data_IF_468563174649
#
_entry.id   IF_468563174649
#
_cell.length_a   1.000
_cell.length_b   1.000
_cell.length_c   1.000
_cell.angle_alpha   90.00
_cell.angle_beta   90.00
_cell.angle_gamma   90.00
#
_symmetry.space_group_name_H-M   'P 1'
#
loop_
_entity.id
_entity.type
_entity.pdbx_description
1 polymer ?
#
# COMPACT_ATOMS: atom_id res chain seq x y z
N UNK A 1 2.38 -16.08 -8.38
CA UNK A 1 3.05 -16.43 -6.75
C UNK A 1 2.54 -18.18 -6.59
N UNK A 2 1.03 -18.52 -6.96
CA UNK A 2 1.02 -19.92 -6.81
C UNK A 2 1.92 -21.16 -7.43
N UNK A 3 2.42 -20.99 -8.40
CA UNK A 3 3.43 -21.78 -8.94
C UNK A 3 4.80 -21.79 -8.72
N UNK A 4 5.39 -20.51 -7.68
CA UNK A 4 6.78 -20.60 -7.14
C UNK A 4 6.12 -21.21 -5.17
N UNK A 5 4.91 -21.01 -5.23
CA UNK A 5 4.59 -21.71 -4.24
C UNK A 5 4.22 -23.06 -3.87
N UNK A 6 4.01 -23.59 -5.71
CA UNK A 6 3.93 -25.16 -5.72
C UNK A 6 5.92 -25.29 -5.44
N UNK A 7 6.91 -24.99 -5.14
CA UNK A 7 8.17 -25.43 -5.43
C UNK A 7 8.39 -24.87 -3.84
N UNK A 8 7.99 -24.21 -2.64
CA UNK A 8 7.99 -23.36 -1.79
C UNK A 8 7.25 -23.89 -1.06
N UNK A 9 7.88 -24.77 0.27
CA UNK A 9 7.32 -25.05 1.39
C UNK A 9 6.61 -23.41 2.15
N UNK A 10 5.61 -23.42 2.93
CA UNK A 10 5.03 -22.71 3.79
C UNK A 10 5.84 -22.28 4.82
N UNK A 11 6.54 -23.34 5.89
CA UNK A 11 7.28 -23.48 6.29
C UNK A 11 8.62 -23.12 6.65
N UNK A 12 9.15 -23.40 4.97
CA UNK A 12 10.73 -22.70 4.96
C UNK A 12 10.53 -21.07 4.76
N UNK A 13 9.65 -20.78 3.64
CA UNK A 13 9.36 -19.33 3.88
C UNK A 13 9.00 -18.62 4.91
N UNK A 14 8.19 -19.05 5.82
CA UNK A 14 8.30 -18.88 7.00
C UNK A 14 9.40 -18.46 8.09
N UNK A 15 10.10 -19.98 7.82
CA UNK A 15 11.28 -19.44 8.97
C UNK A 15 12.34 -19.13 8.11
N UNK A 16 12.05 -18.45 6.81
CA UNK A 16 13.45 -17.90 6.33
C UNK A 16 13.04 -16.55 6.68
N UNK A 17 11.46 -15.53 6.30
CA UNK A 17 11.27 -14.68 6.52
C UNK A 17 10.58 -14.10 8.03
N UNK A 18 10.26 -15.15 9.13
CA UNK A 18 9.77 -14.98 10.44
C UNK A 18 10.84 -14.41 11.58
N UNK A 19 10.05 -14.27 12.73
CA UNK A 19 11.40 -14.03 13.82
C UNK A 19 12.30 -13.07 13.64
N UNK A 20 13.36 -13.04 14.76
CA UNK A 20 14.56 -12.33 14.75
C UNK A 20 14.74 -11.50 13.10
N UNK A 21 14.21 -12.06 11.83
CA UNK A 21 14.54 -11.52 10.97
C UNK A 21 13.65 -11.00 10.14
N UNK A 22 12.35 -10.36 11.05
CA UNK A 22 11.31 -9.55 10.28
C UNK A 22 11.28 -8.41 10.05
N UNK A 23 12.44 -7.69 10.94
CA UNK A 23 13.24 -6.44 10.25
C UNK A 23 13.49 -6.34 9.00
N UNK A 24 14.30 -7.41 8.65
CA UNK A 24 15.43 -7.63 7.60
C UNK A 24 14.11 -7.86 6.09
N UNK A 25 13.22 -8.45 6.66
CA UNK A 25 11.59 -9.23 5.89
C UNK A 25 10.93 -7.94 5.25
N UNK A 26 10.87 -7.16 6.30
CA UNK A 26 10.17 -5.67 5.77
C UNK A 26 10.80 -4.72 5.31
N UNK A 27 12.04 -4.82 5.25
CA UNK A 27 12.99 -4.11 4.36
C UNK A 27 12.90 -4.70 2.93
N UNK A 28 13.54 -5.80 2.88
CA UNK A 28 13.09 -6.65 1.64
C UNK A 28 11.65 -6.15 0.95
N UNK A 29 10.68 -7.03 1.11
CA UNK A 29 9.50 -6.44 0.96
C UNK A 29 8.26 -4.99 0.46
N UNK A 30 9.51 -4.23 1.69
CA UNK A 30 9.39 -2.76 0.65
C UNK A 30 10.38 -2.70 -0.42
N UNK A 31 11.10 -2.94 -0.80
CA UNK A 31 12.08 -2.77 -2.04
C UNK A 31 12.01 -3.61 -2.92
N UNK A 32 10.94 -4.38 -3.04
CA UNK A 32 10.29 -5.19 -3.73
C UNK A 32 8.98 -4.55 -4.19
N UNK A 33 8.12 -3.91 -3.24
CA UNK A 33 7.20 -2.72 -3.41
C UNK A 33 7.51 -1.90 -4.53
N UNK A 34 8.44 -1.18 -3.92
CA UNK A 34 9.34 -0.60 -4.65
C UNK A 34 9.21 -0.96 -6.69
N UNK A 35 10.29 -2.10 -6.71
CA UNK A 35 10.91 -2.17 -7.83
C UNK A 35 9.62 -3.21 -8.44
N UNK A 36 8.07 -3.15 -8.35
CA UNK A 36 7.05 -3.70 -8.23
C UNK A 36 6.05 -3.16 -7.79
N UNK A 37 6.10 -2.16 -8.71
CA UNK A 37 4.98 -1.00 -7.98
C UNK A 37 3.22 -1.59 -8.62
N UNK A 38 2.56 -2.17 -8.15
CA UNK A 38 1.68 -2.88 -7.87
C UNK A 38 0.61 -1.21 -8.19
N UNK A 39 -0.48 -0.89 -8.40
CA UNK A 39 -1.82 -0.34 -8.11
C UNK A 39 -2.57 -1.00 -7.39
N UNK A 40 -3.60 0.15 -6.87
CA UNK A 40 -4.59 -0.90 -5.87
C UNK A 40 -5.40 -1.84 -6.38
N UNK A 41 -5.47 -1.78 -7.36
CA UNK A 41 -6.47 -3.08 -8.27
C UNK A 41 -5.61 -4.71 -7.84
N UNK A 42 -3.81 -4.19 -8.39
CA UNK A 42 -3.15 -5.61 -8.68
C UNK A 42 -2.54 -5.90 -7.14
N UNK A 43 -2.20 -4.76 -6.02
CA UNK A 43 -1.69 -5.22 -4.63
C UNK A 43 -2.67 -6.04 -3.74
N UNK A 44 -3.71 -6.38 -4.15
CA UNK A 44 -5.00 -6.60 -3.43
C UNK A 44 -4.88 -8.84 -3.26
N UNK A 45 -4.44 -8.97 -5.07
CA UNK A 45 -4.24 -10.33 -5.48
C UNK A 45 -2.71 -10.36 -5.01
N UNK A 46 -1.66 -9.69 -4.90
CA UNK A 46 -0.44 -10.18 -4.83
C UNK A 46 -0.01 -10.10 -3.17
N UNK A 47 -0.88 -9.47 -1.90
CA UNK A 47 -1.04 -9.86 -1.04
C UNK A 47 -1.32 -11.01 -0.67
N UNK A 48 -2.91 -11.40 -1.20
CA UNK A 48 -3.59 -12.77 -1.14
C UNK A 48 -2.35 -14.02 -1.11
N UNK A 49 -1.56 -13.54 -2.43
CA UNK A 49 -0.46 -15.04 -2.89
C UNK A 49 0.26 -15.01 -1.37
N UNK A 50 0.81 -13.73 -1.05
CA UNK A 50 1.81 -13.86 0.00
C UNK A 50 1.69 -14.01 1.24
N UNK A 51 0.54 -14.10 2.09
CA UNK A 51 -0.25 -14.45 2.98
C UNK A 51 -0.34 -16.00 2.85
N UNK A 52 -0.62 -16.38 1.79
CA UNK A 52 -1.04 -17.70 1.75
C UNK A 52 0.36 -18.46 1.15
N UNK A 53 1.35 -18.04 0.55
CA UNK A 53 2.86 -18.55 1.02
C UNK A 53 3.26 -18.25 2.27
N UNK A 54 2.98 -18.14 2.95
CA UNK A 54 3.42 -17.82 4.76
C UNK A 54 4.23 -17.44 5.00
N UNK A 55 4.38 -16.08 4.43
CA UNK A 55 4.81 -14.58 4.26
C UNK A 55 4.21 -13.84 5.25
N UNK A 56 5.17 -13.54 6.64
CA UNK A 56 4.72 -13.22 7.87
C UNK A 56 4.14 -11.48 7.63
N UNK A 57 2.74 -11.54 8.35
CA UNK A 57 1.75 -10.24 8.06
C UNK A 57 2.43 -9.09 7.57
N UNK A 58 3.20 -8.57 8.57
CA UNK A 58 3.97 -7.46 8.73
C UNK A 58 4.68 -6.80 7.63
N UNK A 59 5.23 -8.22 7.23
CA UNK A 59 6.71 -8.15 5.93
C UNK A 59 5.25 -7.79 4.76
N UNK A 60 4.29 -9.01 4.47
CA UNK A 60 3.43 -8.31 3.33
C UNK A 60 2.68 -7.09 3.28
N UNK A 61 2.50 -6.40 4.86
CA UNK A 61 1.99 -5.03 4.60
C UNK A 61 3.07 -4.29 4.24
N UNK A 62 4.22 -4.02 4.57
CA UNK A 62 5.36 -3.38 3.96
C UNK A 62 5.03 -3.48 2.75
N UNK A 63 5.74 -4.62 1.88
CA UNK A 63 5.22 -4.33 0.81
C UNK A 63 3.20 -3.60 0.36
N UNK A 64 2.82 -4.04 0.94
CA UNK A 64 1.32 -3.76 0.44
C UNK A 64 1.32 -2.15 0.26
N UNK A 65 2.20 -1.70 1.60
CA UNK A 65 2.38 -0.09 1.85
C UNK A 65 3.04 0.50 0.80
N UNK A 66 4.71 -0.07 0.84
CA UNK A 66 5.24 0.73 -0.12
C UNK A 66 4.81 0.90 -1.55
N UNK A 67 4.51 -0.29 -2.16
CA UNK A 67 4.23 -0.45 -3.91
C UNK A 67 3.28 0.68 -4.40
N UNK A 68 2.79 1.15 -3.48
CA UNK A 68 1.76 2.45 -4.37
C UNK A 68 2.20 3.67 -3.82
N UNK A 69 2.86 3.94 -2.88
CA UNK A 69 3.77 4.86 -1.84
C UNK A 69 4.59 5.29 -3.08
N UNK A 70 5.74 4.46 -3.18
CA UNK A 70 6.68 4.87 -3.58
C UNK A 70 6.85 3.91 -4.93
N UNK A 71 6.07 4.92 -6.35
CA UNK A 71 5.88 4.03 -7.55
C UNK A 71 7.36 4.84 -8.71
N UNK A 72 8.12 4.43 -9.66
CA UNK A 72 8.51 4.83 -11.07
C UNK A 72 7.56 6.49 -11.20
N UNK A 73 6.72 6.46 -11.37
CA UNK A 73 5.58 6.99 -12.08
C UNK A 73 5.83 8.47 -11.09
N UNK A 74 5.76 8.82 -10.03
CA UNK A 74 5.43 8.86 -8.70
C UNK A 74 7.36 10.27 -8.82
N UNK A 75 7.91 9.18 -8.46
CA UNK A 75 9.59 9.80 -8.79
C UNK A 75 9.91 10.46 -9.91
N UNK A 76 9.52 10.06 -11.26
CA UNK A 76 9.78 10.59 -12.14
C UNK A 76 9.59 12.18 -12.34
N UNK A 77 7.81 12.25 -11.65
CA UNK A 77 7.38 13.27 -11.56
C UNK A 77 7.59 13.94 -10.89
N UNK A 78 7.85 14.05 -9.25
CA UNK A 78 8.45 14.57 -8.46
C UNK A 78 9.77 15.42 -8.93
N UNK A 79 10.57 14.29 -9.15
CA UNK A 79 11.87 14.51 -9.95
C UNK A 79 11.79 16.08 -10.84
N UNK A 80 11.07 15.54 -11.76
CA UNK A 80 10.69 16.59 -13.09
C UNK A 80 9.95 18.15 -12.40
N UNK A 81 9.51 17.79 -11.52
CA UNK A 81 8.83 19.31 -11.26
C UNK A 81 9.51 19.69 -9.79
N UNK A 82 9.79 19.26 -9.16
CA UNK A 82 10.02 20.01 -7.97
C UNK A 82 11.82 19.62 -7.65
N UNK A 83 12.71 18.66 -8.32
CA UNK A 83 13.66 18.64 -8.39
C UNK A 83 14.50 17.01 -7.00
N UNK A 84 15.74 17.22 -6.88
CA UNK A 84 16.04 15.74 -6.32
C UNK A 84 15.98 15.93 -5.39
N UNK A 85 16.06 17.23 -4.73
CA UNK A 85 15.42 17.06 -2.63
C UNK A 85 14.33 16.25 -2.72
N UNK A 86 13.40 16.75 -2.86
CA UNK A 86 11.81 16.53 -2.59
C UNK A 86 11.37 15.06 -2.64
N UNK A 87 11.78 14.84 -4.02
CA UNK A 87 12.22 13.44 -4.77
C UNK A 87 12.72 12.30 -3.72
N UNK A 88 13.56 12.74 -3.49
CA UNK A 88 14.70 11.95 -2.46
C UNK A 88 14.09 11.73 -1.09
N UNK A 89 13.48 12.99 -0.28
CA UNK A 89 12.83 12.78 1.11
C UNK A 89 11.82 11.84 0.72
N UNK A 90 10.84 12.11 -0.75
CA UNK A 90 9.74 11.14 -0.55
C UNK A 90 9.76 9.66 -0.66
N UNK A 91 10.75 9.01 -1.50
CA UNK A 91 11.43 7.87 -1.24
C UNK A 91 11.88 7.40 -0.17
N UNK A 92 12.55 8.45 0.66
CA UNK A 92 13.33 7.55 1.80
C UNK A 92 11.96 7.50 2.84
N UNK A 93 11.64 8.97 2.92
CA UNK A 93 10.58 9.09 3.97
C UNK A 93 9.40 7.43 3.41
N UNK A 94 9.07 7.56 2.05
CA UNK A 94 8.07 6.33 2.14
C UNK A 94 8.42 5.04 2.34
N UNK A 95 9.53 4.42 2.01
CA UNK A 95 10.58 3.37 2.89
C UNK A 95 10.20 3.12 3.98
N UNK A 96 10.53 3.72 4.48
CA UNK A 96 10.76 4.45 6.07
C UNK A 96 9.31 3.90 6.74
N UNK A 97 8.09 4.63 6.17
CA UNK A 97 7.37 4.62 6.55
C UNK A 97 6.53 3.12 6.34
N UNK A 98 6.61 2.33 5.17
CA UNK A 98 6.36 1.38 4.29
C UNK A 98 6.82 -0.35 5.63
N UNK A 99 8.63 0.19 5.84
CA UNK A 99 9.45 -0.73 6.79
C UNK A 99 9.06 -0.66 8.46
N UNK A 100 8.55 0.80 8.88
CA UNK A 100 8.31 1.24 10.13
C UNK A 100 6.56 0.79 10.19
N UNK A 101 5.42 0.77 9.60
CA UNK A 101 4.33 0.71 10.01
C UNK A 101 3.95 -1.12 9.71
N UNK A 102 4.69 -1.77 8.53
CA UNK A 102 4.56 -3.09 8.59
C UNK A 102 5.24 -3.83 9.51
N UNK A 103 6.49 -3.26 10.51
CA UNK A 103 6.57 -3.48 11.49
C UNK A 103 6.27 -3.73 12.47
N UNK A 104 5.28 -2.57 12.95
CA UNK A 104 4.59 -2.38 13.90
C UNK A 104 2.99 -3.05 13.74
N UNK A 105 2.37 -2.51 12.60
CA UNK A 105 1.54 -3.85 12.13
C UNK A 105 1.88 -5.61 12.79
N UNK A 106 2.95 -5.81 11.81
CA UNK A 106 3.59 -7.54 12.39
C UNK A 106 3.53 -8.04 13.88
N UNK A 107 4.40 -6.63 14.71
CA UNK A 107 4.20 -6.75 16.27
C UNK A 107 2.85 -6.80 16.84
N UNK A 108 1.63 -6.11 16.87
CA UNK A 108 0.32 -6.40 16.74
C UNK A 108 -0.37 -7.81 16.56
N UNK A 109 0.07 -8.75 15.74
CA UNK A 109 -0.77 -10.21 15.68
C UNK A 109 -1.63 -9.69 15.64
N UNK A 110 -2.40 -9.08 13.75
CA UNK A 110 -3.56 -8.99 13.56
C UNK A 110 -4.07 -10.01 12.94
N UNK A 111 -3.23 -11.12 12.57
CA UNK A 111 -3.64 -12.27 11.57
C UNK A 111 -5.14 -12.75 12.31
N UNK A 112 -5.59 -12.51 13.02
CA UNK A 112 -7.29 -13.14 13.54
C UNK A 112 -8.20 -11.92 12.70
N UNK A 113 -7.86 -11.30 12.51
CA UNK A 113 -8.70 -10.22 11.47
C UNK A 113 -8.22 -10.31 10.06
N UNK A 114 -7.66 -11.13 9.85
CA UNK A 114 -7.58 -11.52 7.94
C UNK A 114 -8.96 -12.69 8.16
N UNK A 115 -9.31 -12.25 6.76
CA UNK A 115 -9.78 -13.28 6.30
C UNK A 115 -9.98 -14.44 5.77
N UNK A 116 -10.53 -15.44 6.38
CA UNK A 116 -9.94 -16.73 6.60
C UNK A 116 -9.65 -17.69 5.03
N UNK A 117 -10.42 -17.44 3.79
CA UNK A 117 -10.24 -17.71 2.41
C UNK A 117 -8.64 -17.05 1.89
N UNK A 118 -7.96 -16.22 2.38
CA UNK A 118 -6.63 -15.30 1.96
C UNK A 118 -5.56 -16.71 2.78
N UNK A 119 -5.68 -17.29 4.02
CA UNK A 119 -4.96 -18.33 3.92
C UNK A 119 -5.19 -19.67 3.35
N UNK A 120 -6.76 -20.11 3.05
CA UNK A 120 -7.24 -21.33 2.69
C UNK A 120 -7.32 -21.26 1.29
N UNK A 121 -6.17 -21.02 0.44
CA UNK A 121 -6.14 -21.88 -0.55
C UNK A 121 -6.34 -22.89 -1.02
N UNK A 122 -7.44 -23.51 -1.26
CA UNK A 122 -7.80 -25.11 -1.41
C UNK A 122 -7.95 -25.01 -2.57
N UNK A 123 -7.27 -26.02 -3.83
CA UNK A 123 -7.23 -26.41 -5.18
C UNK A 123 -8.31 -27.52 -4.71
N UNK A 124 -9.41 -27.80 -5.39
CA UNK A 124 -10.24 -28.98 -5.13
C UNK A 124 -10.78 -29.39 -3.77
N UNK A 125 -10.31 -28.61 -2.94
CA UNK A 125 -10.60 -29.25 -1.58
C UNK A 125 -9.65 -29.72 -1.08
N UNK A 126 -8.28 -29.83 -1.08
CA UNK A 126 -6.97 -30.87 -1.10
C UNK A 126 -6.13 -29.38 -0.84
N UNK A 127 -4.88 -29.61 0.16
CA UNK A 127 -3.90 -29.03 0.41
C UNK A 127 -2.99 -29.31 -0.52
N UNK A 128 -2.24 -28.15 -0.77
CA UNK A 128 -1.46 -28.28 -2.27
C UNK A 128 0.07 -28.77 -1.73
N UNK A 129 0.17 -30.13 -1.54
CA UNK A 129 1.39 -30.68 -1.07
C UNK A 129 2.54 -30.71 -2.07
N UNK A 130 3.76 -29.92 -1.69
CA UNK A 130 4.76 -29.79 -2.69
C UNK A 130 5.58 -30.65 -2.65
N UNK A 131 5.44 -32.07 -1.88
CA UNK A 131 6.41 -33.16 -2.08
C UNK A 131 5.43 -34.17 -3.32
N UNK A 132 3.94 -33.95 -3.36
CA UNK A 132 3.20 -34.85 -4.53
C UNK A 132 4.08 -33.93 -6.20
N UNK A 133 5.43 -34.95 -6.64
CA UNK A 133 5.88 -35.01 -8.27
C UNK A 133 5.14 -33.97 -9.03
N UNK A 134 4.32 -32.76 -8.77
CA UNK A 134 3.61 -32.06 -9.53
C UNK A 134 4.15 -31.88 -10.86
N UNK A 135 3.65 -31.98 -12.22
CA UNK A 135 4.41 -31.63 -13.57
C UNK A 135 4.21 -30.42 -13.61
N UNK A 136 4.81 -29.56 -14.60
CA UNK A 136 4.97 -28.10 -14.78
C UNK A 136 3.17 -27.74 -15.81
N UNK A 137 2.26 -28.38 -15.76
CA UNK A 137 0.89 -28.17 -16.61
C UNK A 137 0.23 -28.40 -15.41
N UNK A 138 0.42 -29.19 -14.46
CA UNK A 138 -0.50 -29.09 -13.43
C UNK A 138 -0.60 -28.25 -12.70
N UNK A 139 0.98 -27.90 -12.30
CA UNK A 139 1.79 -26.34 -11.78
C UNK A 139 0.87 -24.70 -12.16
N UNK A 140 0.77 -24.64 -13.97
CA UNK A 140 -0.02 -23.71 -14.20
C UNK A 140 -1.49 -23.95 -13.93
N UNK A 141 -1.68 -24.66 -14.13
CA UNK A 141 -3.71 -25.32 -14.11
C UNK A 141 -3.83 -24.96 -13.12
N UNK A 142 -2.99 -25.16 -11.56
CA UNK A 142 -3.73 -24.77 -10.56
C UNK A 142 -3.50 -22.74 -10.07
N UNK A 143 -1.85 -22.71 -11.11
CA UNK A 143 -2.02 -21.08 -10.71
C UNK A 143 -3.54 -20.17 -11.79
N UNK A 144 -3.74 -20.98 -13.03
CA UNK A 144 -4.59 -20.41 -13.58
C UNK A 144 -6.39 -20.32 -12.95
N UNK A 145 -6.38 -21.20 -12.63
CA UNK A 145 -7.51 -21.62 -11.56
C UNK A 145 -7.67 -21.00 -10.18
N UNK A 146 -6.34 -20.34 -9.42
CA UNK A 146 -6.55 -19.39 -8.59
C UNK A 146 -6.66 -18.40 -9.18
N UNK A 147 -6.05 -17.71 -9.95
CA UNK A 147 -6.04 -16.49 -10.25
C UNK A 147 -7.56 -15.97 -10.45
N UNK A 148 -8.86 -17.46 -11.23
CA UNK A 148 -9.83 -16.97 -11.63
C UNK A 148 -10.39 -17.26 -10.48
N UNK A 149 -10.39 -17.76 -9.38
CA UNK A 149 -10.94 -17.66 -7.62
C UNK A 149 -11.13 -16.77 -7.29
N UNK A 150 -9.55 -15.77 -6.97
CA UNK A 150 -9.59 -14.57 -6.21
C UNK A 150 -10.19 -13.45 -7.44
N UNK A 151 -9.88 -13.80 -8.91
CA UNK A 151 -10.65 -12.50 -9.86
C UNK A 151 -12.13 -12.45 -9.30
N UNK A 152 -12.67 -13.61 -9.34
CA UNK A 152 -14.23 -13.42 -9.24
C UNK A 152 -14.92 -12.95 -8.03
N UNK A 153 -14.05 -13.55 -6.68
CA UNK A 153 -14.04 -13.06 -5.40
C UNK A 153 -14.07 -11.35 -5.16
N UNK A 154 -13.00 -11.07 -6.36
CA UNK A 154 -12.75 -9.47 -5.83
C UNK A 154 -13.10 -8.88 -6.97
N UNK A 155 -13.58 -9.26 -7.95
CA UNK A 155 -14.15 -8.02 -9.05
C UNK A 155 -15.52 -7.51 -8.67
N UNK A 156 -16.35 -7.59 -7.67
CA UNK A 156 -17.63 -6.94 -6.92
C UNK A 156 -16.83 -5.64 -6.48
N UNK A 157 -15.87 -5.99 -5.67
CA UNK A 157 -15.10 -4.91 -5.29
C UNK A 157 -14.20 -3.86 -6.30
N UNK A 158 -13.59 -4.40 -7.16
CA UNK A 158 -13.15 -3.78 -7.82
C UNK A 158 -13.87 -2.79 -8.33
N UNK A 159 -15.02 -3.42 -9.20
CA UNK A 159 -16.13 -2.87 -9.93
C UNK A 159 -16.37 -1.11 -9.20
N UNK A 160 -16.67 -1.64 -7.69
CA UNK A 160 -17.43 -0.61 -6.86
C UNK A 160 -16.39 0.30 -6.33
N UNK A 161 -15.17 -0.06 -6.44
CA UNK A 161 -13.96 0.63 -6.11
C UNK A 161 -13.28 1.81 -7.05
N UNK A 162 -13.89 1.01 -8.51
CA UNK A 162 -13.34 1.37 -9.76
C UNK A 162 -14.27 2.97 -10.18
N UNK A 163 -15.52 2.30 -9.85
CA UNK A 163 -17.16 3.37 -9.84
C UNK A 163 -17.28 4.56 -9.11
N UNK A 164 -16.83 4.13 -7.68
CA UNK A 164 -16.51 5.56 -6.66
C UNK A 164 -15.57 6.34 -6.94
N UNK A 165 -13.97 5.53 -7.32
CA UNK A 165 -13.06 6.40 -7.85
C UNK A 165 -13.21 7.47 -8.56
N UNK A 166 -13.74 6.44 -10.15
CA UNK A 166 -14.13 7.65 -11.00
C UNK A 166 -15.15 8.65 -10.27
N UNK A 167 -16.31 8.49 -9.98
CA UNK A 167 -17.23 9.64 -9.28
C UNK A 167 -16.18 10.41 -8.69
N UNK A 168 -15.34 10.58 -7.74
CA UNK A 168 -14.87 11.60 -7.47
C UNK A 168 -13.50 12.04 -8.01
N UNK A 169 -13.11 11.04 -8.87
CA UNK A 169 -11.74 11.43 -9.27
C UNK A 169 -11.55 13.05 -9.80
N UNK A 170 -10.32 13.22 -9.36
CA UNK A 170 -10.46 14.75 -9.28
C UNK A 170 -10.91 15.86 -8.57
N UNK A 171 -11.62 15.51 -7.69
CA UNK A 171 -12.60 16.04 -6.66
C UNK A 171 -11.83 17.03 -5.59
N UNK A 172 -10.46 17.46 -5.45
CA UNK A 172 -9.86 18.44 -4.90
C UNK A 172 -10.33 19.68 -4.95
N UNK A 173 -10.73 19.88 -3.39
CA UNK A 173 -11.22 21.34 -3.26
C UNK A 173 -9.45 22.43 -3.25
N UNK A 174 -9.23 22.94 -3.76
CA UNK A 174 -8.11 24.09 -3.74
C UNK A 174 -8.52 25.51 -2.96
N UNK A 175 -9.28 25.29 -2.82
CA UNK A 175 -10.13 26.50 -1.61
C UNK A 175 -9.91 25.90 -0.44
N UNK A 176 -10.48 24.70 -0.15
CA UNK A 176 -10.07 24.26 1.39
C UNK A 176 -8.73 24.49 1.62
N UNK A 177 -7.47 24.15 0.71
CA UNK A 177 -6.61 23.77 1.17
C UNK A 177 -5.97 25.24 1.47
N UNK A 178 -5.93 26.05 0.83
CA UNK A 178 -5.73 27.65 0.44
C UNK A 178 -6.29 28.14 1.97
N UNK A 179 -7.19 28.00 2.78
CA UNK A 179 -8.09 28.46 3.63
C UNK A 179 -7.38 27.65 5.33
N UNK A 180 -7.17 26.33 4.45
CA UNK A 180 -7.09 25.22 6.07
C UNK A 180 -6.38 24.64 6.17
N UNK A 181 -4.96 24.80 4.91
CA UNK A 181 -3.72 23.59 5.11
C UNK A 181 -2.48 24.95 4.78
N UNK A 182 -2.83 26.06 4.76
CA UNK A 182 -1.43 27.00 4.47
C UNK A 182 -0.58 26.83 5.94
N UNK A 183 0.76 27.40 5.59
CA UNK A 183 1.51 27.24 6.23
C UNK A 183 1.72 28.23 7.45
N UNK A 184 0.68 28.93 7.56
CA UNK A 184 0.40 29.08 9.50
C UNK A 184 -0.40 28.06 10.01
N UNK A 185 -1.30 27.51 9.48
CA UNK A 185 -1.61 26.33 10.43
C UNK A 185 -1.07 25.08 11.25
N UNK A 186 -0.64 24.73 12.39
CA UNK A 186 -0.23 23.79 12.80
C UNK A 186 -0.73 22.22 12.20
N UNK A 187 -2.15 22.35 12.26
CA UNK A 187 -2.81 21.44 11.44
C UNK A 187 -2.66 20.90 10.65
N UNK A 188 -2.22 21.95 9.57
CA UNK A 188 -2.37 21.89 7.95
C UNK A 188 -2.02 20.37 7.65
N UNK A 189 -0.69 19.94 7.79
CA UNK A 189 -0.18 18.32 7.47
C UNK A 189 -1.56 17.21 8.17
N UNK A 190 -2.10 17.23 9.06
CA UNK A 190 -3.38 16.27 9.32
C UNK A 190 -4.66 16.37 8.77
N UNK A 191 -4.80 17.86 8.35
CA UNK A 191 -5.65 17.93 7.83
C UNK A 191 -6.05 17.58 6.71
N UNK A 192 -4.52 17.81 5.56
CA UNK A 192 -3.86 17.48 4.60
C UNK A 192 -3.99 15.62 4.31
N UNK A 193 -3.76 14.92 5.41
CA UNK A 193 -3.70 13.79 5.07
C UNK A 193 -5.32 13.08 5.10
N UNK A 194 -6.24 13.87 5.87
CA UNK A 194 -7.28 13.62 6.20
C UNK A 194 -8.53 13.48 5.10
N UNK A 195 -7.95 14.42 4.10
CA UNK A 195 -8.76 14.81 2.84
C UNK A 195 -8.13 14.46 1.85
N UNK A 196 -6.92 13.54 2.20
CA UNK A 196 -6.42 12.58 1.10
C UNK A 196 -7.12 11.42 1.16
N UNK A 197 -7.28 10.93 2.12
CA UNK A 197 -7.55 9.91 2.80
C UNK A 197 -8.95 9.59 1.36
N UNK A 198 -9.99 10.35 1.60
CA UNK A 198 -11.28 10.13 0.56
C UNK A 198 -10.97 10.15 -0.55
N UNK A 199 -10.05 10.84 -1.32
CA UNK A 199 -9.87 11.03 -2.56
C UNK A 199 -9.25 10.19 -3.20
N UNK A 200 -10.27 9.68 -4.36
CA UNK A 200 -8.50 8.89 -5.00
C UNK A 200 -8.26 9.58 -6.36
N UNK A 201 -7.01 9.72 -6.48
CA UNK A 201 -6.21 9.88 -7.70
C UNK A 201 -4.96 8.45 -7.63
N UNK A 202 -4.52 8.27 -8.83
CA UNK A 202 -2.88 7.84 -8.82
C UNK A 202 -1.87 9.12 -8.73
N UNK A 203 -0.77 8.57 -8.75
CA UNK A 203 0.39 9.91 -8.50
C UNK A 203 0.15 10.84 -9.34
N UNK A 204 0.06 10.19 -10.40
CA UNK A 204 0.38 11.29 -11.83
C UNK A 204 -0.75 12.41 -11.99
N UNK A 205 -2.35 11.58 -11.32
CA UNK A 205 -3.66 12.55 -11.38
C UNK A 205 -3.13 13.28 -10.35
N UNK A 206 -2.76 13.32 -9.08
CA UNK A 206 -2.75 14.17 -8.24
C UNK A 206 -1.62 15.47 -8.28
N UNK A 207 -0.43 15.41 -9.05
CA UNK A 207 0.49 15.89 -9.47
C UNK A 207 0.33 17.59 -9.75
N UNK A 208 -0.58 17.70 -11.15
CA UNK A 208 -0.85 18.91 -11.32
C UNK A 208 -1.89 19.47 -10.02
N UNK A 209 -2.81 19.65 -9.01
CA UNK A 209 -3.16 19.54 -8.37
C UNK A 209 -1.88 19.94 -7.19
N UNK A 210 -0.99 19.30 -6.66
CA UNK A 210 0.19 18.93 -5.77
C UNK A 210 0.57 20.55 -6.19
N UNK A 211 1.10 20.78 -7.81
CA UNK A 211 1.82 21.83 -8.66
C UNK A 211 0.98 22.94 -8.08
N UNK A 212 -0.30 23.06 -8.15
CA UNK A 212 -1.07 24.26 -8.01
C UNK A 212 -1.03 24.71 -6.47
N UNK A 213 -1.23 23.76 -5.95
CA UNK A 213 -0.83 24.05 -4.51
C UNK A 213 0.30 24.66 -3.71
N UNK A 214 1.30 23.78 -4.39
CA UNK A 214 2.88 24.28 -4.64
C UNK A 214 2.77 26.21 -4.49
N UNK A 215 2.18 26.15 -5.76
CA UNK A 215 2.19 27.74 -6.63
C UNK A 215 1.28 28.84 -5.68
N UNK A 216 0.49 27.64 -4.72
CA UNK A 216 -0.48 28.80 -3.91
C UNK A 216 0.50 29.12 -2.63
N UNK A 217 1.71 28.44 -2.88
CA UNK A 217 2.66 28.70 -1.17
C UNK A 217 2.50 27.67 -0.31
N UNK A 218 1.64 26.39 -0.44
CA UNK A 218 1.60 25.65 0.67
C UNK A 218 2.96 24.54 0.65
N UNK A 219 3.53 24.08 1.91
CA UNK A 219 4.89 23.50 2.70
C UNK A 219 5.02 22.67 1.90
N UNK A 220 5.95 22.34 1.22
CA UNK A 220 6.46 21.17 0.58
C UNK A 220 6.06 19.47 1.56
N UNK A 221 6.14 19.91 2.99
CA UNK A 221 5.81 18.52 3.47
C UNK A 221 4.39 18.43 3.94
N UNK A 222 3.14 19.21 3.63
CA UNK A 222 2.00 19.36 3.83
C UNK A 222 1.42 18.92 2.57
N UNK A 223 2.28 19.21 1.33
CA UNK A 223 1.83 18.44 -0.32
C UNK A 223 2.34 16.94 -0.17
N UNK A 224 3.41 16.73 0.62
CA UNK A 224 3.69 15.18 0.23
C UNK A 224 3.16 14.28 0.89
N UNK A 225 3.01 14.76 2.17
CA UNK A 225 2.15 14.06 3.25
C UNK A 225 0.20 13.97 2.54
N UNK A 226 -0.11 15.06 2.27
CA UNK A 226 -1.17 15.12 1.13
C UNK A 226 -0.96 13.64 0.36
N UNK A 227 -0.05 13.81 -0.69
CA UNK A 227 -0.15 12.83 -2.10
C UNK A 227 0.46 11.46 -1.41
N UNK A 228 0.64 11.25 -0.25
CA UNK A 228 0.89 9.97 0.35
C UNK A 228 0.00 9.63 0.67
N UNK A 229 -0.96 10.22 1.26
CA UNK A 229 -2.21 9.51 2.10
C UNK A 229 -3.09 9.51 0.67
N UNK A 230 -3.11 10.46 -0.18
CA UNK A 230 -3.97 10.13 -1.60
C UNK A 230 -3.54 8.54 -2.29
N UNK A 231 -2.42 8.35 -2.61
CA UNK A 231 -1.71 6.65 -2.97
C UNK A 231 -1.60 5.53 -2.27
N UNK A 232 -1.66 5.86 -0.89
CA UNK A 232 -1.82 4.84 0.20
C UNK A 232 -2.61 4.53 1.22
N UNK A 233 -3.54 5.60 1.24
CA UNK A 233 -4.90 4.90 1.99
C UNK A 233 -6.42 5.78 1.45
N UNK A 234 -6.33 5.64 0.06
CA UNK A 234 -7.15 5.99 -0.58
C UNK A 234 -8.56 4.80 -0.34
N UNK A 235 -9.72 5.51 -0.17
CA UNK A 235 -11.22 4.69 -0.17
C UNK A 235 -11.11 3.45 -1.11
N UNK A 236 -10.99 3.41 -2.45
CA UNK A 236 -10.90 2.35 -3.23
C UNK A 236 -9.95 1.09 -2.69
N UNK A 237 -9.08 1.87 -2.40
CA UNK A 237 -8.03 0.54 -1.64
C UNK A 237 -8.68 0.25 -0.67
N UNK A 238 -8.88 0.50 0.49
CA UNK A 238 -9.52 0.59 1.79
C UNK A 238 -11.19 -0.42 1.61
N UNK A 239 -11.69 0.05 0.33
CA UNK A 239 -12.76 -0.95 -0.24
C UNK A 239 -12.40 -2.11 -0.29
N UNK A 240 -11.47 -2.05 -1.30
CA UNK A 240 -10.41 -3.51 -1.95
C UNK A 240 -10.38 -4.45 -0.57
N UNK A 241 -9.60 -3.59 -0.08
CA UNK A 241 -8.62 -4.34 1.58
C UNK A 241 -10.35 -4.65 2.77
N UNK A 242 -11.20 -4.35 2.41
CA UNK A 242 -12.17 -4.85 2.95
C UNK A 242 -12.75 -6.23 2.82
N UNK A 243 -12.01 -6.60 1.39
CA UNK A 243 -12.37 -7.94 0.86
C UNK A 243 -11.56 -9.34 1.65
N UNK A 244 -10.37 -8.41 2.14
CA UNK A 244 -9.11 -9.85 2.84
C UNK A 244 -9.29 -9.44 4.16
N UNK A 245 -8.83 -7.96 4.62
CA UNK A 245 -9.17 -7.48 6.13
C UNK A 245 -10.50 -7.40 6.43
N UNK A 246 -10.50 -7.56 8.30
CA UNK A 246 -11.52 -7.39 8.89
C UNK A 246 -11.57 -5.37 9.23
N UNK A 247 -12.49 -4.62 9.42
CA UNK A 247 -12.45 -3.74 9.73
C UNK A 247 -11.42 -3.06 10.73
N UNK A 248 -11.23 -3.78 12.12
CA UNK A 248 -10.19 -3.70 13.13
C UNK A 248 -8.50 -3.64 12.49
N UNK A 249 -8.39 -4.43 11.53
CA UNK A 249 -7.11 -4.05 11.10
C UNK A 249 -7.09 -3.50 10.26
N UNK A 250 -7.94 -2.89 9.31
CA UNK A 250 -8.12 -1.79 7.97
C UNK A 250 -8.45 -0.62 9.00
N UNK A 251 -9.07 0.08 10.16
CA UNK A 251 -8.84 0.73 10.58
C UNK A 251 -7.17 1.15 11.42
N UNK A 252 -6.82 -0.24 12.42
CA UNK A 252 -5.23 0.02 12.49
C UNK A 252 -4.29 0.31 11.46
N UNK A 253 -4.51 -0.44 10.24
CA UNK A 253 -3.46 -0.15 8.97
C UNK A 253 -3.66 1.15 9.06
N UNK A 254 -4.82 2.09 8.72
CA UNK A 254 -5.00 3.44 8.38
C UNK A 254 -4.46 3.95 9.55
N UNK A 255 -4.57 3.83 11.06
CA UNK A 255 -3.91 4.59 11.87
C UNK A 255 -2.82 4.75 11.94
N UNK A 256 -1.94 3.35 11.76
CA UNK A 256 -0.31 3.68 11.83
C UNK A 256 0.09 3.91 10.97
N UNK A 257 -0.53 3.65 9.25
CA UNK A 257 0.36 4.42 8.20
C UNK A 257 -0.01 6.56 8.17
N UNK A 258 -1.15 6.43 8.51
CA UNK A 258 -2.01 7.54 8.33
C UNK A 258 -0.70 8.67 9.46
N UNK A 259 -0.47 7.68 10.42
CA UNK A 259 0.42 8.75 11.79
C UNK A 259 1.85 8.67 11.53
N UNK A 260 2.36 7.70 10.60
CA UNK A 260 3.56 7.39 9.76
C UNK A 260 3.71 8.62 8.80
N UNK A 261 2.91 8.77 8.04
CA UNK A 261 2.68 10.01 6.92
C UNK A 261 2.52 11.63 7.56
N UNK A 262 2.07 11.76 8.60
CA UNK A 262 1.47 12.76 9.48
C UNK A 262 3.04 13.04 10.14
N UNK A 263 3.79 12.24 10.47
CA UNK A 263 4.84 12.56 11.23
C UNK A 263 5.81 12.74 10.20
N UNK A 264 5.71 12.64 9.03
CA UNK A 264 7.09 13.12 7.99
C UNK A 264 6.15 13.88 7.59
N UNK A 265 5.50 14.26 7.28
CA UNK A 265 4.77 16.11 7.03
C UNK A 265 5.69 16.79 7.59
N UNK A 266 5.05 16.61 9.06
CA UNK A 266 5.34 17.88 9.98
C UNK A 266 7.33 17.78 10.17
N UNK A 267 8.08 16.60 9.83
CA UNK A 267 9.32 16.53 9.80
C UNK A 267 9.81 17.35 8.49
N UNK A 268 9.23 16.94 6.89
CA UNK A 268 9.35 17.16 6.17
C UNK A 268 9.32 19.12 6.21
N UNK A 269 8.40 19.90 6.77
CA UNK A 269 8.15 21.18 7.10
C UNK A 269 9.17 21.56 8.19
N UNK A 270 9.80 20.96 9.08
CA UNK A 270 10.71 21.26 9.98
C UNK A 270 12.12 21.72 9.09
N UNK A 271 12.60 20.25 7.85
CA UNK A 271 13.79 20.48 7.59
C UNK A 271 13.78 21.68 6.45
N UNK A 272 12.47 21.25 5.54
CA UNK A 272 12.54 22.33 4.17
C UNK A 272 11.60 23.38 4.73
N UNK A 273 11.97 23.94 5.37
CA UNK A 273 10.93 25.97 5.80
C UNK A 273 10.71 26.27 4.12
N UNK A 274 9.45 26.68 4.03
CA UNK A 274 8.67 27.59 2.98
C UNK A 274 9.59 29.12 2.99
#
# INVERSE_FOLDING_TARGET
VTVLRSFMSVERTRALLGGKREGVGNVMAAGLGVITPFCSCSAVPAFIGFVAAGVPLGVTLSFLIASPLVNEVAIGLLFGMFGIGPTLLYVGAGLVIAVVAGFVLGRLKLERWVEPFVFETRLGGQVIDPSAGMTWDDRIQIGVEEVGLILHKIWPYLLVGIALGAAIHGWAPEDFFTQYAGSGNPFAVLIAVLVGIPLYSNAAGIMPLVQALHDKGLPMGTLLAFMMAVVALSLPELILLRRVLRPPLIVTFVAVTGAGIVAVGYLFNAVIPV
#
